data_IF_234794417080
#
_entry.id   IF_234794417080
#
_cell.length_a   1.000
_cell.length_b   1.000
_cell.length_c   1.000
_cell.angle_alpha   90.00
_cell.angle_beta   90.00
_cell.angle_gamma   90.00
#
_symmetry.space_group_name_H-M   'P 1'
#
loop_
_entity.id
_entity.type
_entity.pdbx_description
1 polymer ?
#
# COMPACT_ATOMS: atom_id res chain seq x y z
N UNK A 1 19.00 19.20 -48.38
CA UNK A 1 19.81 19.26 -47.08
C UNK A 1 18.56 19.55 -46.23
N UNK A 2 17.81 18.52 -45.90
CA UNK A 2 16.19 19.04 -45.23
C UNK A 2 16.02 17.74 -44.42
N UNK A 3 15.95 17.96 -42.98
CA UNK A 3 15.83 16.94 -42.19
C UNK A 3 14.08 17.00 -41.81
N UNK A 4 13.52 16.29 -42.07
CA UNK A 4 11.91 15.57 -41.71
C UNK A 4 12.04 15.32 -40.61
N UNK A 5 11.17 16.29 -39.53
CA UNK A 5 11.06 15.83 -38.07
C UNK A 5 10.15 14.72 -37.79
N UNK A 6 10.44 13.25 -37.50
CA UNK A 6 9.83 12.35 -37.40
C UNK A 6 8.93 12.67 -36.09
N UNK A 7 7.38 12.95 -36.38
CA UNK A 7 6.45 13.00 -35.38
C UNK A 7 6.41 12.36 -34.66
N UNK A 8 7.19 12.23 -33.18
CA UNK A 8 6.40 10.90 -32.41
C UNK A 8 5.26 10.76 -31.97
N UNK A 9 4.13 9.39 -32.57
CA UNK A 9 3.00 9.53 -32.57
C UNK A 9 2.76 9.04 -30.55
N UNK A 10 1.97 9.83 -30.06
CA UNK A 10 2.06 9.35 -28.69
C UNK A 10 0.74 8.37 -28.24
N UNK A 11 0.84 7.39 -28.52
CA UNK A 11 -0.26 6.47 -27.95
C UNK A 11 -0.85 6.47 -26.77
N UNK A 12 -1.80 7.46 -26.52
CA UNK A 12 -2.32 8.27 -25.15
C UNK A 12 -3.03 6.56 -24.75
N UNK A 13 -3.01 5.63 -24.27
CA UNK A 13 -3.73 4.38 -23.49
C UNK A 13 -4.41 5.86 -22.77
N UNK A 14 -6.05 5.60 -23.08
CA UNK A 14 -6.99 6.02 -22.45
C UNK A 14 -7.51 4.62 -21.45
N UNK A 15 -6.82 4.89 -20.28
CA UNK A 15 -7.48 3.89 -19.19
C UNK A 15 -9.01 3.71 -19.07
N UNK A 16 -10.49 3.23 -19.14
CA UNK A 16 -11.32 3.69 -19.32
C UNK A 16 -11.69 3.79 -17.61
N UNK A 17 -11.91 4.87 -17.00
CA UNK A 17 -12.40 4.66 -15.73
C UNK A 17 -13.77 4.08 -15.51
N UNK A 18 -13.97 3.34 -15.54
CA UNK A 18 -15.06 2.98 -14.73
C UNK A 18 -16.20 3.45 -13.83
N UNK A 19 -17.25 3.73 -14.15
CA UNK A 19 -17.74 5.18 -13.07
C UNK A 19 -18.60 3.74 -12.89
N UNK A 20 -19.00 2.85 -12.80
CA UNK A 20 -19.29 2.08 -12.19
C UNK A 20 -18.85 1.41 -10.69
N UNK A 21 -17.55 1.83 -10.49
CA UNK A 21 -16.74 1.86 -9.69
C UNK A 21 -17.22 2.77 -8.29
N UNK A 22 -17.97 3.79 -8.71
CA UNK A 22 -18.42 4.96 -7.49
C UNK A 22 -19.77 4.18 -6.38
N UNK A 23 -20.41 3.64 -7.43
CA UNK A 23 -21.23 2.75 -6.12
C UNK A 23 -21.58 1.88 -5.65
N UNK A 24 -20.69 0.64 -6.59
CA UNK A 24 -19.84 -0.38 -5.74
C UNK A 24 -18.68 0.43 -4.68
N UNK A 25 -18.04 1.10 -4.86
CA UNK A 25 -17.06 1.85 -4.02
C UNK A 25 -17.43 2.72 -2.68
N UNK A 26 -19.00 3.33 -3.26
CA UNK A 26 -19.69 3.92 -2.32
C UNK A 26 -20.29 2.51 -1.00
N UNK A 27 -20.85 1.50 -1.68
CA UNK A 27 -21.37 0.46 -0.76
C UNK A 27 -20.47 -0.07 -0.24
N UNK A 28 -19.49 -0.69 -0.46
CA UNK A 28 -17.88 -1.33 -0.05
C UNK A 28 -17.40 -0.39 0.83
N UNK A 29 -18.04 1.19 1.04
CA UNK A 29 -17.43 1.95 2.40
C UNK A 29 -17.95 1.75 3.50
N UNK A 30 -19.80 1.34 3.17
CA UNK A 30 -20.62 1.29 4.21
C UNK A 30 -20.34 -0.13 5.52
N UNK A 31 -19.80 -0.74 4.84
CA UNK A 31 -19.49 -2.45 5.61
C UNK A 31 -18.05 -2.96 6.21
N UNK A 32 -17.14 -2.07 6.04
CA UNK A 32 -15.72 -1.78 6.52
C UNK A 32 -15.81 -1.46 7.92
N UNK A 33 -15.47 -2.45 9.09
CA UNK A 33 -14.96 -2.34 9.86
C UNK A 33 -13.93 -1.07 10.64
N UNK A 34 -14.19 -0.11 11.13
CA UNK A 34 -13.43 1.09 11.56
C UNK A 34 -12.53 0.78 12.86
N UNK A 35 -11.10 1.92 12.91
CA UNK A 35 -11.09 1.25 13.92
C UNK A 35 -11.61 2.29 15.31
N UNK A 36 -12.27 3.04 15.12
CA UNK A 36 -13.43 3.24 15.76
C UNK A 36 -14.15 2.45 16.25
N UNK A 37 -15.00 1.11 15.32
CA UNK A 37 -15.54 0.13 16.02
C UNK A 37 -14.87 -0.81 16.28
N UNK A 38 -13.77 -1.06 16.47
CA UNK A 38 -13.15 -1.88 17.28
C UNK A 38 -12.99 -1.22 18.44
N UNK A 39 -12.82 0.14 18.69
CA UNK A 39 -12.33 0.62 19.83
C UNK A 39 -13.54 0.31 20.62
N UNK A 40 -14.56 0.65 20.42
CA UNK A 40 -15.72 0.79 21.27
C UNK A 40 -16.08 -0.79 21.75
N UNK A 41 -16.02 -1.95 20.70
CA UNK A 41 -16.19 -3.41 21.18
C UNK A 41 -15.02 -3.54 22.06
N UNK A 42 -13.69 -3.20 22.04
CA UNK A 42 -12.99 -3.43 23.16
C UNK A 42 -13.21 -2.52 24.50
N UNK A 43 -14.06 -1.48 24.41
CA UNK A 43 -13.84 -0.54 25.86
C UNK A 43 -13.07 0.12 25.48
N UNK A 44 -11.84 0.51 24.49
CA UNK A 44 -10.79 1.60 24.51
C UNK A 44 -10.50 2.65 23.85
N UNK A 45 -9.67 3.54 23.94
CA UNK A 45 -10.13 4.49 23.40
C UNK A 45 -9.41 4.47 22.20
N UNK A 46 -9.83 5.25 21.00
CA UNK A 46 -8.99 4.49 19.50
C UNK A 46 -8.07 5.05 19.51
N UNK A 47 -7.06 5.60 20.35
CA UNK A 47 -5.62 6.47 20.19
C UNK A 47 -4.82 5.41 21.23
N UNK A 48 -5.44 4.34 21.52
CA UNK A 48 -4.93 3.11 22.53
C UNK A 48 -4.79 1.92 21.11
N UNK A 49 -5.90 1.54 20.39
CA UNK A 49 -6.14 0.75 19.80
C UNK A 49 -5.04 1.25 18.69
N UNK A 50 -5.02 2.28 18.24
CA UNK A 50 -3.93 2.84 17.46
C UNK A 50 -2.60 2.92 17.24
N UNK A 51 -2.04 2.64 18.70
CA UNK A 51 -1.19 2.45 19.16
C UNK A 51 -0.73 0.91 19.53
N UNK A 52 -1.46 -0.14 19.83
CA UNK A 52 -1.68 -1.66 19.48
C UNK A 52 -1.35 -1.59 17.74
N UNK A 53 -2.13 -1.59 16.80
CA UNK A 53 -2.04 -1.78 15.68
C UNK A 53 -0.94 -1.08 15.23
N UNK A 54 -0.02 0.04 15.23
CA UNK A 54 1.05 0.75 15.40
C UNK A 54 2.68 0.00 16.10
N UNK A 55 2.38 -0.68 17.07
CA UNK A 55 3.39 -1.38 18.05
C UNK A 55 3.77 -0.53 19.00
N UNK A 56 3.02 0.26 19.55
CA UNK A 56 3.97 1.49 20.18
C UNK A 56 3.02 0.72 21.86
N UNK A 57 2.93 -0.45 22.01
CA UNK A 57 2.75 -0.86 23.01
C UNK A 57 3.23 -0.86 24.38
N UNK A 58 4.48 0.06 24.46
CA UNK A 58 5.17 -0.18 25.27
C UNK A 58 4.83 0.61 26.80
N UNK A 59 3.35 1.31 27.05
CA UNK A 59 2.57 1.90 27.73
C UNK A 59 1.51 1.57 28.30
N UNK A 60 1.23 -0.16 27.31
CA UNK A 60 0.18 -0.93 27.46
C UNK A 60 0.45 -2.04 27.99
N UNK A 61 -0.54 -2.93 28.84
CA UNK A 61 -0.42 -3.95 29.44
C UNK A 61 -0.60 -4.95 28.28
N UNK A 62 0.18 -6.05 28.80
CA UNK A 62 0.34 -7.11 27.70
C UNK A 62 -0.98 -7.57 27.40
N UNK A 63 -2.19 -7.80 28.78
CA UNK A 63 -3.37 -8.28 28.86
C UNK A 63 -4.16 -7.64 27.53
N UNK A 64 -4.05 -6.23 27.65
CA UNK A 64 -5.10 -5.14 26.94
C UNK A 64 -4.31 -5.30 25.80
N UNK A 65 -2.98 -5.32 25.31
CA UNK A 65 -2.38 -5.63 23.97
C UNK A 65 -3.25 -7.19 23.25
N UNK A 66 -3.05 -8.05 24.04
CA UNK A 66 -3.73 -9.47 23.54
C UNK A 66 -5.20 -9.12 23.16
N UNK A 67 -5.72 -8.69 24.54
CA UNK A 67 -7.30 -7.98 24.02
C UNK A 67 -7.90 -7.61 22.23
N UNK A 68 -7.03 -6.67 22.75
CA UNK A 68 -7.08 -6.09 21.05
C UNK A 68 -6.63 -6.52 19.90
N UNK A 69 -5.91 -7.73 19.96
CA UNK A 69 -5.23 -8.15 18.93
C UNK A 69 -6.51 -9.06 18.36
N UNK A 70 -6.84 -9.97 19.50
CA UNK A 70 -7.93 -11.00 19.27
C UNK A 70 -9.23 -10.33 18.88
N UNK A 71 -9.81 -9.37 18.76
CA UNK A 71 -10.88 -8.15 18.75
C UNK A 71 -10.45 -7.80 17.27
N UNK A 72 -9.20 -7.92 16.82
CA UNK A 72 -8.75 -6.61 15.46
C UNK A 72 -8.82 -8.46 14.57
N UNK A 73 -8.64 -9.48 15.17
CA UNK A 73 -8.65 -10.68 14.56
C UNK A 73 -10.22 -10.84 14.07
N UNK A 74 -11.08 -10.92 15.16
CA UNK A 74 -12.52 -11.22 15.10
C UNK A 74 -13.15 -10.80 14.28
N UNK A 75 -12.64 -8.96 14.05
CA UNK A 75 -13.45 -8.44 13.34
C UNK A 75 -13.02 -8.34 12.49
N UNK A 76 -12.09 -8.95 11.75
CA UNK A 76 -11.76 -8.47 10.53
C UNK A 76 -10.96 -7.19 10.09
N UNK A 77 -10.38 -6.85 10.81
CA UNK A 77 -10.11 -4.74 10.87
C UNK A 77 -8.96 -5.32 9.65
N UNK A 78 -9.27 -4.34 8.37
CA UNK A 78 -8.36 -4.21 7.83
C UNK A 78 -7.94 -2.91 7.61
N UNK A 79 -6.61 -2.40 7.82
CA UNK A 79 -6.47 -0.79 7.91
C UNK A 79 -6.61 0.02 6.87
N UNK A 80 -7.06 1.08 6.48
CA UNK A 80 -7.15 1.85 5.63
C UNK A 80 -5.68 2.63 5.44
N UNK A 81 -5.01 2.11 4.53
CA UNK A 81 -3.62 1.90 3.65
C UNK A 81 -3.50 3.71 3.37
N UNK A 82 -4.14 3.87 2.74
CA UNK A 82 -4.23 5.03 1.75
C UNK A 82 -4.59 6.25 3.10
N UNK A 83 -5.08 6.30 3.76
CA UNK A 83 -5.55 6.56 5.23
C UNK A 83 -4.00 7.13 6.03
N UNK A 84 -3.65 5.56 6.02
CA UNK A 84 -2.38 5.88 7.17
C UNK A 84 -1.33 6.80 6.24
N UNK A 85 -1.13 6.18 4.65
CA UNK A 85 0.08 6.74 3.75
C UNK A 85 -0.43 8.10 4.29
N UNK A 86 -1.84 8.87 4.09
CA UNK A 86 -1.79 10.45 4.06
C UNK A 86 -1.22 10.79 5.42
N UNK A 87 -1.70 10.26 6.57
CA UNK A 87 -1.55 10.88 7.35
C UNK A 87 0.38 10.58 8.19
N UNK A 88 0.80 9.64 7.79
CA UNK A 88 1.92 9.40 7.83
C UNK A 88 2.89 10.24 7.23
N UNK A 89 2.36 11.33 5.98
CA UNK A 89 2.86 12.34 5.35
C UNK A 89 4.41 11.53 4.56
N UNK A 90 4.26 10.19 4.80
CA UNK A 90 5.10 9.66 3.78
C UNK A 90 4.74 8.25 3.42
N UNK A 91 4.58 8.20 2.63
CA UNK A 91 3.56 6.57 1.61
C UNK A 91 4.99 5.82 1.21
N UNK A 92 6.31 5.93 1.20
CA UNK A 92 7.44 4.80 1.16
C UNK A 92 7.14 3.94 0.32
N UNK A 93 6.19 5.02 -1.06
CA UNK A 93 6.42 3.74 -2.69
C UNK A 93 7.61 4.45 -3.49
N UNK A 94 7.99 3.49 -3.97
CA UNK A 94 8.88 3.57 -5.41
C UNK A 94 8.17 3.38 -6.69
N UNK A 95 8.14 3.94 -7.81
CA UNK A 95 7.22 3.53 -8.85
C UNK A 95 8.86 3.61 -9.85
N UNK A 96 8.52 2.49 -10.42
CA UNK A 96 9.70 2.46 -11.22
C UNK A 96 9.02 2.25 -12.86
N UNK A 97 9.01 3.03 -14.37
CA UNK A 97 9.05 2.98 -15.36
C UNK A 97 10.08 2.02 -16.14
N UNK A 98 9.32 1.30 -16.73
CA UNK A 98 10.15 0.46 -17.91
C UNK A 98 9.09 0.88 -19.37
N UNK A 99 10.23 1.10 -20.23
CA UNK A 99 9.73 1.27 -21.60
C UNK A 99 9.61 -0.29 -22.27
N UNK A 100 8.35 -0.59 -22.56
CA UNK A 100 8.11 -1.88 -23.17
C UNK A 100 7.95 -1.55 -24.46
N UNK A 101 9.22 -1.81 -25.20
CA UNK A 101 9.49 -1.59 -26.58
C UNK A 101 8.62 -2.72 -27.55
N UNK A 102 8.33 -2.64 -28.39
CA UNK A 102 7.50 -3.54 -29.51
C UNK A 102 8.57 -5.08 -29.51
N UNK A 103 9.82 -5.15 -29.18
CA UNK A 103 10.48 -6.20 -29.27
C UNK A 103 10.40 -7.29 -28.06
N UNK A 104 9.59 -7.16 -27.28
CA UNK A 104 9.37 -7.44 -25.59
C UNK A 104 7.71 -8.11 -25.85
N UNK A 105 6.89 -7.53 -26.81
CA UNK A 105 5.67 -7.77 -27.21
C UNK A 105 4.88 -7.87 -25.60
N UNK A 106 4.92 -7.14 -24.76
CA UNK A 106 4.03 -6.96 -23.39
C UNK A 106 5.07 -7.55 -22.22
N UNK A 107 6.30 -8.18 -22.78
CA UNK A 107 7.24 -9.36 -21.72
C UNK A 107 8.22 -8.80 -21.47
N UNK A 108 8.32 -7.24 -21.54
CA UNK A 108 9.72 -6.72 -21.24
C UNK A 108 10.42 -7.03 -19.25
N UNK A 109 9.24 -7.64 -18.68
CA UNK A 109 9.63 -8.16 -17.05
C UNK A 109 10.37 -9.30 -17.21
N UNK A 110 10.15 -10.48 -17.99
CA UNK A 110 10.79 -11.60 -18.31
C UNK A 110 12.21 -11.51 -18.96
N UNK A 111 12.55 -10.23 -19.61
CA UNK A 111 13.97 -10.09 -19.75
C UNK A 111 15.26 -10.21 -18.96
N UNK A 112 16.00 -11.02 -18.83
CA UNK A 112 16.91 -10.97 -18.04
C UNK A 112 17.39 -10.17 -17.80
N UNK A 113 17.84 -9.00 -18.22
CA UNK A 113 18.64 -7.64 -18.12
C UNK A 113 17.53 -6.67 -17.46
N UNK A 114 16.68 -6.30 -18.13
CA UNK A 114 15.36 -5.38 -16.91
C UNK A 114 14.89 -6.06 -15.97
N UNK A 115 14.51 -7.51 -15.89
CA UNK A 115 14.81 -7.90 -14.26
C UNK A 115 15.39 -7.65 -13.17
N UNK A 116 16.98 -7.72 -14.09
CA UNK A 116 17.60 -7.79 -13.15
C UNK A 116 17.52 -6.11 -11.92
N UNK A 117 17.14 -5.54 -12.91
CA UNK A 117 17.69 -4.23 -12.46
C UNK A 117 16.58 -3.98 -10.76
N UNK A 118 14.75 -3.34 -11.42
CA UNK A 118 14.32 -3.54 -10.10
C UNK A 118 14.41 -4.50 -9.29
N UNK A 119 14.93 -6.02 -9.06
CA UNK A 119 15.12 -7.27 -8.25
C UNK A 119 16.43 -6.66 -7.45
N UNK A 120 17.95 -6.37 -7.74
CA UNK A 120 18.49 -5.63 -7.21
C UNK A 120 18.28 -4.28 -6.31
N UNK A 121 17.43 -3.52 -6.93
CA UNK A 121 16.72 -2.11 -6.51
C UNK A 121 15.59 -3.17 -4.99
N UNK A 122 14.92 -4.11 -5.26
CA UNK A 122 14.44 -4.72 -4.14
C UNK A 122 15.03 -4.98 -2.91
N UNK A 123 15.94 -6.04 -3.39
CA UNK A 123 16.70 -6.68 -2.65
C UNK A 123 17.82 -5.09 -1.61
N UNK A 124 18.40 -4.41 -2.44
CA UNK A 124 18.78 -3.11 -1.18
C UNK A 124 18.18 -2.32 -0.59
N UNK A 125 16.78 -2.12 -1.13
CA UNK A 125 15.75 -1.53 -0.28
C UNK A 125 15.00 -2.12 0.81
N UNK A 126 15.11 -3.73 1.04
CA UNK A 126 15.00 -4.84 1.72
C UNK A 126 16.12 -4.78 2.66
N UNK A 127 17.10 -4.86 2.31
CA UNK A 127 18.13 -4.82 3.13
C UNK A 127 18.91 -3.47 4.02
N UNK A 128 18.85 -2.50 3.36
CA UNK A 128 18.39 -1.21 4.40
C UNK A 128 17.06 -0.95 4.94
N UNK A 129 16.02 -1.52 4.68
CA UNK A 129 14.73 -1.59 5.66
C UNK A 129 14.01 -0.42 5.32
N UNK A 130 14.76 0.27 4.32
CA UNK A 130 13.43 1.13 3.94
C UNK A 130 12.10 1.36 4.24
N UNK A 131 11.54 -0.05 3.96
CA UNK A 131 10.35 -0.36 3.94
C UNK A 131 9.94 -1.13 5.63
N UNK A 132 10.69 -1.41 5.99
CA UNK A 132 10.42 -2.22 7.53
C UNK A 132 10.13 -1.01 8.26
N UNK A 133 8.53 -0.29 9.07
CA UNK A 133 8.34 -0.41 10.00
C UNK A 133 9.11 -0.58 11.15
N UNK A 134 10.02 0.48 12.11
CA UNK A 134 10.68 0.34 13.17
C UNK A 134 10.27 -1.33 13.64
N UNK A 135 10.98 -1.63 14.17
CA UNK A 135 10.86 -3.71 14.29
C UNK A 135 11.23 -3.49 15.83
N UNK A 136 9.64 -3.50 16.25
CA UNK A 136 9.66 -3.81 17.41
C UNK A 136 7.62 -3.68 17.40
N UNK A 137 7.47 -4.90 17.03
CA UNK A 137 6.12 -5.29 16.96
C UNK A 137 6.00 -7.25 16.52
N UNK A 138 6.20 -7.76 17.26
CA UNK A 138 5.64 -9.17 17.62
C UNK A 138 5.75 -9.47 18.89
#
# INVERSE_FOLDING_TARGET
>A
MGYALNLCKFHLYKVPYNHNIVEEGMEMTQNRIRIVDVADTSGLSTATVSKVIHGKTEKISDETVKRVQQELERSGYIPNMAGILLARNNSRIIGVVVNDHEKYAGRVLEDGFVRSSPNALSHEVNEKRIFSDDKNNL
#
